data_IF_167649758182
#
_entry.id   IF_167649758182
#
_cell.length_a   1.000
_cell.length_b   1.000
_cell.length_c   1.000
_cell.angle_alpha   90.00
_cell.angle_beta   90.00
_cell.angle_gamma   90.00
#
_symmetry.space_group_name_H-M   'P 1'
#
loop_
_entity.id
_entity.type
_entity.pdbx_description
1 polymer ?
#
# COMPACT_ATOMS: atom_id res chain seq x y z
N UNK A 1 -44.03 -25.70 -68.46
CA UNK A 1 -44.12 -27.10 -68.01
C UNK A 1 -43.20 -26.58 -66.71
N UNK A 2 -44.15 -26.71 -65.64
CA UNK A 2 -43.35 -27.28 -64.21
C UNK A 2 -42.41 -28.22 -63.66
N UNK A 3 -42.28 -28.41 -62.94
CA UNK A 3 -40.79 -29.35 -62.22
C UNK A 3 -40.64 -30.33 -62.32
N UNK A 4 -39.36 -31.38 -61.60
CA UNK A 4 -39.28 -31.42 -60.19
C UNK A 4 -38.04 -30.86 -59.48
N UNK A 5 -37.68 -30.64 -58.39
CA UNK A 5 -37.55 -30.79 -56.62
C UNK A 5 -36.64 -31.69 -56.78
N UNK A 6 -35.70 -31.36 -55.69
CA UNK A 6 -34.57 -32.17 -54.32
C UNK A 6 -34.39 -31.35 -53.38
N UNK A 7 -34.57 -31.16 -52.37
CA UNK A 7 -34.21 -30.31 -51.36
C UNK A 7 -33.28 -30.87 -50.65
N UNK A 8 -32.36 -29.52 -49.77
CA UNK A 8 -31.46 -30.58 -48.71
C UNK A 8 -31.54 -29.26 -47.84
N UNK A 9 -31.79 -28.95 -46.55
CA UNK A 9 -31.77 -28.73 -45.46
C UNK A 9 -30.63 -28.31 -44.63
N UNK A 10 -30.11 -27.11 -44.75
CA UNK A 10 -28.64 -26.53 -44.34
C UNK A 10 -29.15 -25.56 -42.78
N UNK A 11 -29.46 -26.37 -41.66
CA UNK A 11 -29.84 -25.95 -40.08
C UNK A 11 -28.13 -25.11 -39.83
N UNK A 12 -28.06 -24.30 -40.17
CA UNK A 12 -27.04 -23.38 -39.33
C UNK A 12 -27.38 -23.12 -37.45
N UNK A 13 -26.88 -24.06 -37.16
CA UNK A 13 -26.74 -24.13 -35.38
C UNK A 13 -25.77 -22.69 -35.04
N UNK A 14 -26.08 -22.10 -35.08
CA UNK A 14 -26.16 -21.00 -33.99
C UNK A 14 -26.22 -21.01 -32.59
N UNK A 15 -25.06 -21.53 -32.35
CA UNK A 15 -24.37 -22.15 -30.79
C UNK A 15 -24.48 -20.64 -30.14
N UNK A 16 -25.00 -20.51 -29.72
CA UNK A 16 -24.73 -19.08 -28.65
C UNK A 16 -23.99 -19.85 -27.49
N UNK A 17 -22.58 -19.69 -27.56
CA UNK A 17 -21.77 -19.75 -25.94
C UNK A 17 -22.08 -18.53 -25.31
N UNK A 18 -22.79 -19.16 -24.43
CA UNK A 18 -23.55 -18.08 -23.50
C UNK A 18 -21.88 -18.30 -22.01
N UNK A 19 -21.30 -17.02 -22.53
CA UNK A 19 -20.00 -17.00 -21.44
C UNK A 19 -21.01 -16.38 -20.44
N UNK A 20 -21.23 -17.44 -19.05
CA UNK A 20 -21.30 -17.40 -18.18
C UNK A 20 -20.27 -16.08 -16.81
N UNK A 21 -20.15 -15.02 -17.18
CA UNK A 21 -19.54 -13.99 -16.63
C UNK A 21 -19.75 -14.41 -14.95
N UNK A 22 -18.70 -15.41 -14.27
CA UNK A 22 -19.21 -15.08 -12.99
C UNK A 22 -19.31 -14.19 -12.10
N UNK A 23 -20.96 -13.45 -11.99
CA UNK A 23 -20.78 -12.05 -11.03
C UNK A 23 -19.72 -12.63 -9.90
N UNK A 24 -18.71 -11.50 -9.78
CA UNK A 24 -17.90 -11.11 -8.43
C UNK A 24 -19.06 -10.51 -7.78
N UNK A 25 -18.93 -10.68 -6.68
CA UNK A 25 -19.80 -10.13 -5.60
C UNK A 25 -19.10 -9.03 -4.96
N UNK A 26 -19.19 -7.47 -5.95
CA UNK A 26 -18.52 -6.67 -5.06
C UNK A 26 -18.84 -6.20 -3.48
N UNK A 27 -17.53 -5.39 -2.64
CA UNK A 27 -17.72 -5.11 -1.51
C UNK A 27 -16.84 -4.14 -1.44
N UNK A 28 -17.40 -3.56 -0.12
CA UNK A 28 -16.45 -2.32 0.22
C UNK A 28 -15.31 -2.46 1.26
N UNK A 29 -14.56 -1.98 1.83
CA UNK A 29 -13.21 -2.54 2.81
C UNK A 29 -13.48 -1.17 3.61
N UNK A 30 -13.85 -1.39 4.49
CA UNK A 30 -13.99 -0.22 5.80
C UNK A 30 -12.21 -0.27 6.58
N UNK A 31 -11.92 -1.30 6.96
CA UNK A 31 -10.26 -0.83 7.61
C UNK A 31 -9.24 -0.53 6.32
N UNK A 32 -9.50 -0.11 5.15
CA UNK A 32 -8.25 0.27 4.56
C UNK A 32 -8.82 0.89 3.47
N UNK A 33 -8.83 2.30 3.53
CA UNK A 33 -9.49 3.14 2.32
C UNK A 33 -8.78 3.21 1.04
N UNK A 34 -7.89 2.68 1.13
CA UNK A 34 -6.71 2.32 0.26
C UNK A 34 -6.67 1.44 -1.12
N UNK A 35 -7.75 0.54 -0.50
CA UNK A 35 -8.01 -0.68 -1.40
C UNK A 35 -9.18 -0.39 -2.32
N UNK A 36 -8.81 -1.20 -3.85
CA UNK A 36 -9.38 -0.58 -4.67
C UNK A 36 -9.54 -2.57 -5.33
N UNK A 37 -10.87 -2.72 -6.23
CA UNK A 37 -10.71 -3.88 -7.60
C UNK A 37 -11.11 -5.01 -5.93
N UNK A 38 -12.31 -4.43 -5.43
CA UNK A 38 -12.70 -5.39 -4.10
C UNK A 38 -13.76 -6.36 -4.70
N UNK A 39 -13.38 -7.41 -4.53
CA UNK A 39 -14.19 -8.55 -4.45
C UNK A 39 -14.66 -9.56 -3.47
N UNK A 40 -15.61 -10.12 -3.07
CA UNK A 40 -15.80 -11.49 -2.36
C UNK A 40 -14.84 -12.51 -2.49
N UNK A 41 -14.52 -13.31 -2.13
CA UNK A 41 -13.86 -14.28 -2.23
C UNK A 41 -14.97 -16.01 -1.87
N UNK A 42 -14.52 -16.83 -2.02
CA UNK A 42 -15.47 -18.20 -1.54
C UNK A 42 -15.34 -18.56 -0.35
N UNK A 43 -14.74 -17.77 0.37
CA UNK A 43 -14.42 -18.41 2.24
C UNK A 43 -15.48 -16.79 2.82
N UNK A 44 -16.44 -15.69 1.54
CA UNK A 44 -16.85 -15.33 2.22
C UNK A 44 -16.16 -14.15 2.85
N UNK A 45 -14.67 -13.24 2.59
CA UNK A 45 -14.10 -12.37 3.13
C UNK A 45 -13.85 -11.29 1.85
N UNK A 46 -14.05 -10.30 1.96
CA UNK A 46 -13.47 -8.87 1.13
C UNK A 46 -12.17 -9.24 0.59
N UNK A 47 -11.73 -9.43 -0.63
CA UNK A 47 -10.46 -9.22 -0.95
C UNK A 47 -10.02 -8.39 -1.89
N UNK A 48 -9.20 -7.40 -1.55
CA UNK A 48 -9.04 -6.36 -2.57
C UNK A 48 -7.38 -6.11 -3.08
N UNK A 49 -7.36 -5.39 -3.73
CA UNK A 49 -6.00 -4.86 -4.03
C UNK A 49 -5.61 -3.49 -3.39
N UNK A 50 -4.13 -3.32 -3.24
CA UNK A 50 -3.53 -2.03 -2.18
C UNK A 50 -3.13 -0.69 -3.70
N UNK A 51 -3.39 -0.24 -3.54
CA UNK A 51 -3.26 1.28 -4.25
C UNK A 51 -1.67 1.23 -4.95
N UNK A 52 -0.80 1.12 -6.23
CA UNK A 52 0.62 1.12 -5.89
C UNK A 52 0.79 -0.45 -5.90
N UNK A 53 0.28 -1.03 -5.80
CA UNK A 53 0.79 -2.77 -5.60
C UNK A 53 -0.05 -3.38 -6.66
N UNK A 54 0.54 -4.68 -6.61
CA UNK A 54 -0.29 -6.15 -6.96
C UNK A 54 -0.53 -6.90 -5.89
N UNK A 55 0.08 -6.23 -4.34
CA UNK A 55 -0.38 -7.31 -3.19
C UNK A 55 -2.15 -6.97 -3.33
N UNK A 56 -2.57 -8.50 -3.00
CA UNK A 56 -3.81 -8.66 -2.42
C UNK A 56 -3.87 -8.48 -1.11
N UNK A 57 -5.16 -8.25 -0.44
CA UNK A 57 -5.20 -7.82 1.07
C UNK A 57 -6.36 -8.25 1.09
N UNK A 58 -7.05 -8.89 2.65
CA UNK A 58 -7.91 -8.93 2.89
C UNK A 58 -8.65 -8.18 3.97
N UNK A 59 -9.98 -7.54 3.84
CA UNK A 59 -9.94 -5.95 4.56
C UNK A 59 -10.72 -6.87 6.45
N UNK A 60 -10.30 -8.19 6.50
CA UNK A 60 -10.27 -8.54 8.09
C UNK A 60 -9.55 -8.40 8.52
N UNK A 61 -8.39 -8.26 8.04
CA UNK A 61 -6.72 -8.23 8.36
C UNK A 61 -6.11 -6.34 8.32
N UNK A 62 -5.53 -6.16 9.19
CA UNK A 62 -5.02 -4.55 8.87
C UNK A 62 -3.67 -5.18 7.85
N UNK A 63 -4.23 -4.38 6.99
CA UNK A 63 -3.20 -3.51 6.10
C UNK A 63 -1.56 -3.70 6.19
N UNK A 64 -0.53 -4.30 5.96
CA UNK A 64 0.72 -4.12 6.23
C UNK A 64 1.63 -2.47 6.50
N UNK A 65 2.11 -2.12 7.17
CA UNK A 65 2.71 -0.78 7.16
C UNK A 65 3.18 -0.56 5.41
N UNK A 66 4.25 -1.73 4.41
CA UNK A 66 4.66 -1.03 3.14
C UNK A 66 3.69 -1.02 2.42
N UNK A 67 2.55 -1.72 2.41
CA UNK A 67 1.55 -1.15 1.63
C UNK A 67 0.61 -0.23 2.00
N UNK A 68 0.30 0.11 3.01
CA UNK A 68 -0.26 1.51 3.44
C UNK A 68 0.89 2.67 3.13
N UNK A 69 2.04 2.44 3.34
CA UNK A 69 2.93 3.97 2.74
C UNK A 69 3.13 3.84 1.52
N UNK A 70 3.16 2.58 0.66
CA UNK A 70 2.84 2.84 -0.88
C UNK A 70 2.34 3.29 -1.54
N UNK A 71 0.56 3.00 -0.73
CA UNK A 71 -0.79 3.79 -1.58
C UNK A 71 -0.89 5.12 -0.99
N UNK A 72 -0.28 5.45 0.43
CA UNK A 72 -0.47 6.83 0.53
C UNK A 72 0.93 7.80 -0.21
N UNK A 73 2.11 7.44 -0.59
CA UNK A 73 2.79 7.90 -1.54
C UNK A 73 2.29 7.92 -3.04
N UNK A 74 1.93 6.85 -3.66
CA UNK A 74 1.30 6.69 -4.63
C UNK A 74 0.32 7.76 -5.45
N UNK A 75 -0.96 8.13 -4.27
CA UNK A 75 -1.93 9.07 -4.58
C UNK A 75 -1.22 10.60 -4.50
N UNK A 76 -0.03 10.81 -3.36
CA UNK A 76 0.65 12.18 -3.57
C UNK A 76 1.25 12.08 -4.95
N UNK A 77 2.07 11.45 -5.89
CA UNK A 77 2.64 11.77 -6.68
C UNK A 77 1.58 12.71 -7.80
N UNK A 78 0.55 12.47 -8.00
CA UNK A 78 -0.36 13.18 -8.70
C UNK A 78 -0.52 14.41 -8.46
N UNK A 79 0.50 15.35 -9.64
CA UNK A 79 1.03 16.76 -9.51
C UNK A 79 1.79 17.43 -8.92
N UNK A 80 2.69 16.40 -8.59
CA UNK A 80 3.92 17.52 -8.21
C UNK A 80 4.70 17.30 -9.17
N UNK A 81 5.58 19.04 -9.55
CA UNK A 81 6.26 18.98 -10.35
C UNK A 81 7.99 18.56 -10.49
N UNK A 82 8.52 18.45 -11.39
CA UNK A 82 9.98 17.61 -11.04
C UNK A 82 10.56 18.26 -9.71
N UNK A 83 11.77 17.93 -9.03
CA UNK A 83 12.30 18.19 -8.60
C UNK A 83 13.23 19.10 -8.90
N UNK A 84 13.97 20.37 -8.22
CA UNK A 84 15.09 20.86 -8.89
C UNK A 84 16.35 20.29 -8.46
N UNK A 85 17.70 20.51 -9.30
CA UNK A 85 18.98 19.81 -9.03
C UNK A 85 19.42 20.34 -7.68
N UNK A 86 19.80 19.99 -6.07
CA UNK A 86 20.21 20.51 -5.46
C UNK A 86 19.08 20.47 -4.07
N UNK A 87 17.74 20.53 -4.47
CA UNK A 87 16.64 20.57 -3.52
C UNK A 87 17.02 19.46 -2.49
N UNK A 88 17.12 19.76 -0.70
CA UNK A 88 17.15 19.22 -0.03
C UNK A 88 15.57 18.64 0.33
N UNK A 89 15.71 17.22 0.59
CA UNK A 89 14.42 15.97 0.73
C UNK A 89 14.76 15.40 2.05
N UNK A 90 14.06 15.79 3.17
CA UNK A 90 14.46 14.62 4.44
C UNK A 90 13.67 13.66 4.39
N UNK A 91 14.45 12.73 4.10
CA UNK A 91 13.91 11.31 3.65
C UNK A 91 13.67 10.02 4.88
N UNK A 92 13.88 10.59 6.12
CA UNK A 92 13.86 9.97 6.79
C UNK A 92 12.55 9.74 7.75
N UNK A 93 11.36 10.17 7.17
CA UNK A 93 9.67 9.82 7.38
C UNK A 93 9.15 8.79 6.61
N UNK A 94 8.64 9.40 5.68
CA UNK A 94 7.91 8.89 4.58
C UNK A 94 8.30 8.84 2.68
N UNK A 95 8.54 7.54 2.75
CA UNK A 95 9.23 7.31 1.18
C UNK A 95 8.60 5.87 0.23
N UNK A 96 8.44 6.26 -0.60
CA UNK A 96 7.81 5.37 -1.72
C UNK A 96 8.71 3.32 -1.46
N UNK A 97 7.52 2.83 -0.78
CA UNK A 97 8.90 1.67 0.01
C UNK A 97 8.92 0.74 -1.42
N UNK A 98 9.69 -0.49 -1.16
CA UNK A 98 9.46 -1.82 -2.05
C UNK A 98 8.89 -2.59 -1.31
N UNK A 99 7.94 -3.58 -1.48
CA UNK A 99 7.25 -4.29 -0.61
C UNK A 99 7.85 -5.89 -1.34
N UNK A 100 7.50 -6.49 -0.44
CA UNK A 100 7.64 -8.00 -1.09
C UNK A 100 6.27 -8.47 -1.33
N UNK A 101 5.88 -9.88 -1.93
CA UNK A 101 5.07 -10.52 -2.41
C UNK A 101 3.53 -10.98 -0.81
N UNK A 102 4.11 -10.76 0.23
CA UNK A 102 3.48 -10.54 1.55
C UNK A 102 3.35 -9.13 2.02
N UNK A 103 3.61 -8.28 1.10
CA UNK A 103 3.20 -6.62 1.55
C UNK A 103 3.74 -6.24 2.80
N UNK A 104 5.52 -6.75 2.87
CA UNK A 104 6.11 -6.63 3.71
C UNK A 104 7.84 -5.82 3.19
N UNK A 105 8.58 -5.05 4.13
CA UNK A 105 9.40 -4.16 3.35
C UNK A 105 10.23 -5.13 2.84
N UNK A 106 11.14 -5.02 2.05
CA UNK A 106 12.25 -4.86 1.59
C UNK A 106 13.60 -5.27 2.27
N UNK A 107 14.20 -5.78 2.55
CA UNK A 107 15.29 -5.38 2.94
C UNK A 107 16.19 -3.97 2.86
N UNK A 108 16.40 -4.51 1.56
CA UNK A 108 17.47 -3.28 0.63
C UNK A 108 16.31 -2.36 -0.02
N UNK A 109 15.99 -1.09 0.23
CA UNK A 109 15.62 0.06 -0.29
C UNK A 109 16.33 1.20 -0.83
N UNK A 110 15.54 1.46 -1.98
CA UNK A 110 16.54 2.20 -3.40
C UNK A 110 15.13 3.59 -3.60
N UNK A 111 16.15 4.56 -3.46
CA UNK A 111 15.17 5.93 -4.15
C UNK A 111 15.40 6.38 -5.64
N UNK A 112 15.16 4.56 -6.37
CA UNK A 112 15.20 4.70 -7.97
C UNK A 112 16.78 5.59 -9.22
N UNK A 113 17.34 5.81 -7.93
CA UNK A 113 19.05 5.55 -8.45
C UNK A 113 20.07 4.77 -8.25
N UNK A 114 21.04 5.23 -8.08
CA UNK A 114 21.76 3.87 -7.88
C UNK A 114 21.77 3.86 -6.05
N UNK A 115 21.62 5.12 -5.34
CA UNK A 115 21.42 4.79 -3.77
C UNK A 115 20.53 3.95 -3.04
N UNK A 116 20.94 3.18 -2.26
CA UNK A 116 20.27 2.57 -1.76
C UNK A 116 20.57 2.58 0.43
N UNK A 117 19.51 1.91 0.66
CA UNK A 117 20.12 1.62 2.24
C UNK A 117 19.04 0.24 2.76
N UNK A 118 19.59 0.03 3.92
CA UNK A 118 18.56 -1.20 4.73
C UNK A 118 17.82 -0.32 5.67
N UNK A 119 16.86 -1.40 5.31
CA UNK A 119 15.71 -1.01 6.58
C UNK A 119 15.55 -2.44 7.57
N UNK A 120 14.43 -1.84 8.73
CA UNK A 120 14.10 -3.11 9.24
C UNK A 120 12.10 -3.36 9.00
N UNK A 121 11.93 -4.26 9.94
CA UNK A 121 10.63 -4.96 9.91
C UNK A 121 9.66 -3.45 9.66
N UNK A 122 9.87 -2.24 10.80
CA UNK A 122 9.13 -1.57 10.62
C UNK A 122 9.08 -0.35 9.13
N UNK A 123 10.30 -0.72 8.55
CA UNK A 123 10.36 0.28 7.19
C UNK A 123 11.41 1.54 7.72
N UNK A 124 12.13 1.67 9.00
CA UNK A 124 12.55 2.42 9.39
C UNK A 124 14.26 2.06 9.30
N UNK A 125 15.14 2.99 8.30
CA UNK A 125 16.36 3.13 7.89
C UNK A 125 17.22 2.63 9.27
N UNK A 126 18.14 1.73 8.56
CA UNK A 126 19.58 1.44 9.16
C UNK A 126 20.66 1.52 9.39
N UNK A 127 20.94 1.92 7.81
CA UNK A 127 22.62 2.10 7.89
C UNK A 127 22.53 3.44 6.86
N UNK A 128 23.50 3.83 6.08
CA UNK A 128 23.62 4.97 5.49
C UNK A 128 23.15 4.67 4.37
N UNK A 129 23.19 5.60 3.30
CA UNK A 129 22.57 5.66 1.85
C UNK A 129 24.03 5.36 1.24
N UNK A 130 24.15 4.33 0.63
CA UNK A 130 25.13 3.90 -0.42
C UNK A 130 24.64 3.48 -1.64
N UNK A 131 25.82 3.47 -2.59
CA UNK A 131 25.58 2.45 -3.88
C UNK A 131 25.92 0.97 -3.86
N UNK A 132 26.42 0.84 -2.66
CA UNK A 132 27.05 -0.99 -2.73
C UNK A 132 27.05 -0.94 -1.61
N UNK A 133 25.52 -1.34 -1.08
CA UNK A 133 25.07 -1.80 -0.14
C UNK A 133 24.20 -3.45 -0.28
N UNK A 134 24.71 -4.08 0.52
CA UNK A 134 24.12 -5.56 0.69
C UNK A 134 23.11 -5.63 1.85
N UNK A 135 21.78 -5.86 1.84
CA UNK A 135 20.78 -5.91 2.78
C UNK A 135 20.40 -7.99 2.98
N UNK A 136 20.90 -8.69 3.53
CA UNK A 136 20.51 -9.99 2.90
C UNK A 136 19.21 -9.87 4.08
N UNK A 137 19.72 -9.96 5.41
CA UNK A 137 18.19 -10.45 6.62
C UNK A 137 17.82 -9.03 6.93
N UNK A 138 16.20 -9.29 7.17
CA UNK A 138 15.40 -8.05 7.68
C UNK A 138 15.62 -8.00 8.92
N UNK A 139 15.90 -7.58 9.39
CA UNK A 139 16.43 -6.44 10.94
C UNK A 139 15.18 -6.60 11.74
N UNK A 140 14.08 -7.64 12.37
CA UNK A 140 13.12 -7.68 13.28
C UNK A 140 13.38 -6.81 14.32
N UNK A 141 12.15 -5.64 14.15
CA UNK A 141 11.69 -4.74 15.37
C UNK A 141 11.10 -4.94 16.53
N UNK A 142 11.81 -5.22 17.48
CA UNK A 142 11.29 -5.68 18.75
C UNK A 142 10.87 -3.78 19.39
N UNK A 143 9.40 -4.34 19.51
CA UNK A 143 8.99 -3.04 19.91
C UNK A 143 8.24 -3.35 21.54
N UNK A 144 9.74 -2.95 22.45
CA UNK A 144 9.69 -2.82 23.87
C UNK A 144 8.02 -1.73 24.32
N UNK A 145 6.86 -1.83 24.70
CA UNK A 145 5.81 -0.96 25.18
C UNK A 145 6.54 0.01 25.86
N UNK A 146 7.69 1.19 25.40
CA UNK A 146 7.79 2.46 26.71
C UNK A 146 6.64 3.05 26.63
N UNK A 147 6.05 2.93 27.76
CA UNK A 147 5.23 3.92 28.47
C UNK A 147 5.39 5.50 27.99
N UNK A 148 5.60 6.09 26.50
CA UNK A 148 5.34 7.25 26.41
C UNK A 148 4.47 7.90 26.70
N UNK A 149 3.88 8.49 27.68
CA UNK A 149 2.48 9.76 27.31
C UNK A 149 2.67 10.57 28.96
N UNK A 150 3.45 10.14 29.90
CA UNK A 150 3.13 10.99 31.37
C UNK A 150 4.31 11.67 31.30
N UNK A 151 5.49 11.65 31.19
CA UNK A 151 6.28 12.64 31.46
C UNK A 151 6.72 14.10 30.70
N UNK A 152 6.07 13.81 29.63
CA UNK A 152 6.33 14.75 28.20
C UNK A 152 5.11 15.74 28.51
N UNK A 153 4.13 15.35 28.99
CA UNK A 153 3.07 16.06 28.80
C UNK A 153 2.99 17.34 30.52
N UNK A 154 3.63 16.71 31.59
CA UNK A 154 3.88 16.97 32.87
C UNK A 154 4.59 17.59 32.51
N UNK A 155 5.49 17.86 32.01
CA UNK A 155 6.83 19.27 31.67
C UNK A 155 6.42 20.22 30.74
N UNK A 156 4.98 19.65 29.47
CA UNK A 156 4.74 20.95 28.81
C UNK A 156 3.36 21.89 29.57
N UNK A 157 2.80 20.78 30.28
CA UNK A 157 1.59 21.59 31.02
C UNK A 157 2.32 22.64 32.68
N UNK A 158 3.44 22.30 32.79
CA UNK A 158 4.44 23.10 33.91
C UNK A 158 4.66 24.59 33.16
N UNK A 159 5.80 23.59 32.04
CA UNK A 159 6.36 25.30 31.17
C UNK A 159 4.66 26.24 31.19
N UNK A 160 4.07 25.73 30.31
CA UNK A 160 2.21 26.76 30.11
C UNK A 160 1.77 27.65 31.67
N UNK A 161 1.89 26.72 32.88
CA UNK A 161 1.77 27.14 34.03
C UNK A 161 2.31 27.93 34.86
N UNK A 162 3.59 28.48 34.26
CA UNK A 162 4.91 29.15 35.01
C UNK A 162 5.03 30.38 34.22
N UNK A 163 4.57 30.27 32.58
CA UNK A 163 4.56 31.58 31.54
C UNK A 163 3.09 32.10 31.73
N UNK A 164 2.04 31.25 31.99
CA UNK A 164 0.78 32.14 32.69
C UNK A 164 0.89 32.27 33.91
N UNK A 165 1.37 32.51 34.32
CA UNK A 165 2.05 33.21 35.83
C UNK A 165 2.71 34.02 35.72
N UNK A 166 4.09 34.11 34.84
CA UNK A 166 4.28 35.67 34.26
C UNK A 166 3.70 36.47 33.92
N UNK A 167 2.83 36.02 32.91
CA UNK A 167 1.56 36.81 32.05
C UNK A 167 1.02 37.60 32.92
N UNK A 168 0.65 37.15 33.86
CA UNK A 168 -0.49 38.18 34.73
C UNK A 168 -0.03 38.07 36.53
N UNK A 169 1.26 38.54 36.37
CA UNK A 169 2.17 39.27 37.80
C UNK A 169 2.56 40.56 37.19
#
# INVERSE_FOLDING_TARGET
MAPPQVLAFGLLLAAATATLAAAEEECHCENYKLAVNCVMNSKGQCQCTSVGSQNTIICSKLASKCLVMKAEITNSKLGRRAKPEGALQNNDGLYDPDCDESGLFKAKQCNGTSTCWCVNTAGVRRTDKDTEITCSERVRTVVSRKKRMAKYQKAEIKEMGEMNRELNA
#
